data_IF_885383481993
#
_entry.id   IF_885383481993
#
_cell.length_a   1.000
_cell.length_b   1.000
_cell.length_c   1.000
_cell.angle_alpha   90.00
_cell.angle_beta   90.00
_cell.angle_gamma   90.00
#
_symmetry.space_group_name_H-M   'P 1'
#
loop_
_entity.id
_entity.type
_entity.pdbx_description
1 polymer ?
#
# COMPACT_ATOMS: atom_id res chain seq x y z
N UNK A 1 2.47 -11.52 -8.53
CA UNK A 1 2.47 -11.52 -7.33
C UNK A 1 1.11 -11.91 -6.68
N UNK A 2 1.15 -13.14 -5.42
CA UNK A 2 0.10 -13.33 -4.88
C UNK A 2 -0.32 -12.68 -4.47
N UNK A 3 -1.63 -12.51 -3.85
CA UNK A 3 -2.31 -11.75 -2.36
C UNK A 3 -1.57 -11.58 -0.86
N UNK A 4 -1.38 -12.86 -1.00
CA UNK A 4 -0.83 -13.63 0.52
C UNK A 4 0.80 -12.61 0.58
N UNK A 5 1.45 -12.50 -0.55
CA UNK A 5 2.85 -11.96 -1.40
C UNK A 5 2.77 -10.52 -0.69
N UNK A 6 1.44 -9.68 -1.27
CA UNK A 6 1.25 -8.41 -1.36
C UNK A 6 1.00 -8.14 -0.23
N UNK A 7 0.38 -8.98 0.69
CA UNK A 7 0.16 -8.19 2.08
C UNK A 7 1.25 -8.67 3.01
N UNK A 8 1.99 -9.18 2.84
CA UNK A 8 3.21 -9.85 3.52
C UNK A 8 4.17 -8.39 3.30
N UNK A 9 4.63 -7.87 2.04
CA UNK A 9 5.08 -6.79 1.56
C UNK A 9 4.51 -5.71 2.36
N UNK A 10 3.17 -5.09 2.42
CA UNK A 10 2.66 -4.29 2.84
C UNK A 10 2.85 -4.18 3.99
N UNK A 11 2.89 -5.42 4.80
CA UNK A 11 3.15 -4.92 6.04
C UNK A 11 4.57 -4.99 6.95
N UNK A 12 5.59 -5.48 6.02
CA UNK A 12 6.90 -5.26 6.30
C UNK A 12 7.20 -3.65 5.38
N UNK A 13 6.66 -2.74 4.89
CA UNK A 13 7.01 -1.43 4.39
C UNK A 13 6.88 -0.37 5.40
N UNK A 14 7.65 0.22 6.37
CA UNK A 14 7.78 0.66 7.10
C UNK A 14 6.63 2.01 6.97
N UNK A 15 6.20 2.26 7.75
CA UNK A 15 4.91 3.32 8.22
C UNK A 15 3.67 2.95 7.76
N UNK A 16 3.29 1.02 7.14
CA UNK A 16 2.25 1.64 7.23
C UNK A 16 1.57 0.15 8.29
N UNK A 17 0.41 0.62 9.20
CA UNK A 17 0.35 0.10 10.36
C UNK A 17 -1.26 -0.33 9.77
N UNK A 18 -1.51 -0.78 11.01
CA UNK A 18 -3.01 -1.69 11.10
C UNK A 18 -4.14 -0.53 10.32
N UNK A 19 -4.25 0.46 10.68
CA UNK A 19 -5.07 1.77 10.34
C UNK A 19 -4.79 2.28 8.55
N UNK A 20 -3.66 2.43 8.71
CA UNK A 20 -3.39 2.85 6.95
C UNK A 20 -3.37 1.75 6.15
N UNK A 21 -3.62 0.31 6.63
CA UNK A 21 -3.44 -0.68 5.82
C UNK A 21 -5.38 -0.78 6.05
N UNK A 22 -5.88 -0.63 6.64
CA UNK A 22 -7.42 -0.94 6.57
C UNK A 22 -7.97 0.11 5.59
N UNK A 23 -7.14 1.29 5.66
CA UNK A 23 -7.81 2.56 4.39
C UNK A 23 -6.92 2.26 3.20
N UNK A 24 -6.16 1.13 2.90
CA UNK A 24 -6.04 1.09 1.60
C UNK A 24 -6.94 -0.14 1.08
N UNK A 25 -7.26 -0.91 2.14
CA UNK A 25 -7.95 -1.70 1.95
C UNK A 25 -9.47 -1.63 1.23
N UNK A 26 -9.58 -0.77 2.22
CA UNK A 26 -11.12 0.07 2.17
C UNK A 26 -11.18 0.47 0.62
N UNK A 27 -10.69 0.98 0.02
CA UNK A 27 -10.10 2.14 -0.78
C UNK A 27 -9.94 1.14 -2.15
N UNK A 28 -9.17 0.21 -2.21
CA UNK A 28 -8.58 -0.87 -3.23
C UNK A 28 -8.85 -2.09 -3.66
N UNK A 29 -9.44 -3.19 -2.12
CA UNK A 29 -10.08 -4.32 -1.89
C UNK A 29 -8.99 -5.36 -2.10
N UNK A 30 -7.85 -5.05 -2.21
CA UNK A 30 -6.32 -6.03 -2.04
C UNK A 30 -5.61 -5.58 -2.13
N UNK A 31 -4.72 -6.27 -1.54
CA UNK A 31 -3.02 -6.66 -1.43
C UNK A 31 -2.37 -6.07 -2.48
N UNK A 32 -3.09 -6.46 -3.41
CA UNK A 32 -2.21 -6.79 -5.03
C UNK A 32 -2.97 -5.17 -5.52
N UNK A 33 -4.19 -4.96 -5.52
CA UNK A 33 -4.74 -3.61 -6.23
C UNK A 33 -4.10 -2.50 -5.42
N UNK A 34 -3.29 -2.32 -4.02
CA UNK A 34 -2.79 -1.10 -2.92
C UNK A 34 -1.30 -1.15 -4.16
N UNK A 35 -0.35 -2.47 -4.42
CA UNK A 35 1.24 -2.34 -4.92
C UNK A 35 0.93 -2.00 -6.43
N UNK A 36 -0.38 -2.11 -7.04
CA UNK A 36 -0.32 -1.45 -8.42
C UNK A 36 -0.66 -0.32 -8.62
N UNK A 37 -1.37 0.34 -7.35
CA UNK A 37 -2.12 1.39 -7.57
C UNK A 37 -1.65 2.63 -8.37
N UNK A 38 -2.14 3.55 -8.53
CA UNK A 38 -1.12 4.64 -9.22
C UNK A 38 -0.79 5.80 -7.96
N UNK A 39 0.47 6.44 -8.04
CA UNK A 39 0.58 7.15 -6.82
C UNK A 39 -0.16 8.41 -6.77
N UNK A 40 -0.32 8.95 -7.31
CA UNK A 40 -1.70 10.05 -6.74
C UNK A 40 -2.93 9.40 -6.70
N UNK A 41 -3.43 8.04 -6.41
CA UNK A 41 -4.33 7.15 -5.63
C UNK A 41 -4.11 6.73 -4.42
N UNK A 42 -2.68 6.79 -4.52
CA UNK A 42 -2.09 5.93 -2.91
C UNK A 42 -2.28 7.61 -1.90
N UNK A 43 -1.79 8.75 -2.41
CA UNK A 43 -2.16 9.74 -1.86
C UNK A 43 -2.99 10.54 -1.61
N UNK A 44 -4.18 10.04 -2.22
CA UNK A 44 -5.42 10.45 -1.54
C UNK A 44 -6.40 9.52 -0.44
N UNK A 45 -5.02 8.65 -0.39
CA UNK A 45 -5.65 8.41 1.27
C UNK A 45 -5.21 9.11 2.48
N UNK A 46 -6.05 9.15 2.93
CA UNK A 46 -6.33 10.22 4.54
C UNK A 46 -4.97 9.38 5.12
N UNK A 47 -3.42 10.48 5.65
CA UNK A 47 -2.13 10.11 6.20
C UNK A 47 -1.46 9.00 5.05
N UNK A 48 -1.48 8.99 4.00
CA UNK A 48 -0.54 8.88 3.42
C UNK A 48 -0.41 9.54 2.84
N UNK A 49 1.08 10.09 3.04
CA UNK A 49 1.84 10.98 2.04
C UNK A 49 3.03 10.68 1.12
N UNK A 50 3.94 11.64 0.39
CA UNK A 50 4.53 11.42 -1.03
C UNK A 50 5.52 10.15 0.04
N UNK A 51 6.07 10.70 0.41
CA UNK A 51 7.09 9.72 1.41
C UNK A 51 6.35 8.03 1.44
N UNK A 52 5.18 7.77 1.80
CA UNK A 52 4.54 6.58 1.91
C UNK A 52 4.34 5.82 0.69
N UNK A 53 3.75 6.34 -0.16
CA UNK A 53 3.33 6.15 -1.37
C UNK A 53 5.10 5.71 -2.33
N UNK A 54 5.62 6.45 -1.99
CA UNK A 54 6.71 6.22 -2.58
C UNK A 54 7.51 4.79 -1.99
N UNK A 55 7.22 4.18 -0.80
CA UNK A 55 7.53 3.11 -0.34
C UNK A 55 6.76 2.13 -0.32
N UNK A 56 5.37 1.88 -0.59
CA UNK A 56 4.41 1.31 -0.80
C UNK A 56 4.52 0.78 -2.50
N UNK A 57 4.88 1.75 -3.56
CA UNK A 57 5.04 1.47 -4.76
C UNK A 57 6.55 0.59 -5.29
N UNK A 58 8.30 1.14 -4.28
CA UNK A 58 9.05 0.66 -4.29
C UNK A 58 9.13 -1.09 -3.67
N UNK A 59 8.17 -0.83 -2.80
CA UNK A 59 7.97 -2.82 -2.17
C UNK A 59 7.11 -3.14 -3.38
N UNK A 60 6.36 -2.61 -4.30
CA UNK A 60 6.26 -3.98 -5.53
C UNK A 60 7.05 -4.39 -6.14
N UNK A 61 8.03 -3.93 -6.24
CA UNK A 61 9.15 -3.55 -7.60
C UNK A 61 10.42 -4.55 -6.62
N UNK A 62 10.15 -4.66 -5.66
CA UNK A 62 11.49 -5.45 -5.07
C UNK A 62 10.93 -7.36 -4.97
#
# INVERSE_FOLDING_TARGET
>A
MTEFEALLRLHMTRGIGSKTYQALIERFGSSEAILNAPRAELEAVPGIGPKLATAVIETSRN
#
